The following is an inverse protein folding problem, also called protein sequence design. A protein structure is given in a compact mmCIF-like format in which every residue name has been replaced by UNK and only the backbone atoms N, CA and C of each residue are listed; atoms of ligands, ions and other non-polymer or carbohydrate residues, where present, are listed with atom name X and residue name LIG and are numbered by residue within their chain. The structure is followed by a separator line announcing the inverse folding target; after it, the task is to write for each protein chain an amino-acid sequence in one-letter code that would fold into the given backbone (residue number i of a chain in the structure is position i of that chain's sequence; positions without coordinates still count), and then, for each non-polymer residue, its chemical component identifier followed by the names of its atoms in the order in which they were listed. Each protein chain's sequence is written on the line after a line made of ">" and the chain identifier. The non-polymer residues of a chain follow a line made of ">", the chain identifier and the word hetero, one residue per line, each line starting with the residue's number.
data_IF_941057701529
#
_entry.id   IF_941057701529
#
_cell.length_a   1.000
_cell.length_b   1.000
_cell.length_c   1.000
_cell.angle_alpha   90.00
_cell.angle_beta   90.00
_cell.angle_gamma   90.00
#
_symmetry.space_group_name_H-M   'P 1'
#
loop_
_entity.id
_entity.type
_entity.pdbx_description
1 polymer ?
#
# COMPACT_ATOMS: atom_id res chain seq x y z
N UNK A 1 8.59 -24.55 -80.33
CA UNK A 1 8.28 -23.23 -79.55
C UNK A 1 6.93 -24.07 -78.80
N UNK A 2 7.95 -24.15 -77.41
CA UNK A 2 6.44 -24.73 -76.02
C UNK A 2 5.96 -23.50 -75.53
N UNK A 3 4.56 -23.56 -75.54
CA UNK A 3 4.17 -22.78 -74.47
C UNK A 3 3.23 -23.91 -73.58
N UNK A 4 3.61 -23.49 -72.48
CA UNK A 4 3.19 -24.63 -71.19
C UNK A 4 1.77 -23.95 -70.47
N UNK A 5 0.55 -24.64 -71.05
CA UNK A 5 -0.17 -24.61 -70.27
C UNK A 5 -0.07 -25.28 -69.05
N UNK A 6 -0.34 -24.40 -67.63
CA UNK A 6 -0.38 -24.35 -66.59
C UNK A 6 -1.78 -24.53 -65.59
N UNK A 7 -2.30 -25.42 -65.86
CA UNK A 7 -3.61 -25.37 -64.59
C UNK A 7 -3.45 -25.28 -63.36
N UNK A 8 -4.15 -24.18 -63.30
CA UNK A 8 -4.53 -23.70 -61.63
C UNK A 8 -5.17 -25.08 -61.32
N UNK A 9 -4.38 -25.81 -60.27
CA UNK A 9 -5.08 -26.77 -59.35
C UNK A 9 -5.38 -26.11 -58.35
N UNK A 10 -7.08 -25.93 -57.66
CA UNK A 10 -8.00 -25.77 -56.69
C UNK A 10 -7.14 -26.39 -55.46
N UNK A 11 -6.49 -25.31 -54.46
CA UNK A 11 -6.75 -25.95 -52.93
C UNK A 11 -8.48 -25.49 -52.51
N UNK A 12 -8.47 -26.73 -52.14
CA UNK A 12 -9.81 -27.17 -51.01
C UNK A 12 -9.76 -26.69 -49.93
N UNK A 13 -10.35 -25.64 -49.50
CA UNK A 13 -10.11 -25.39 -47.76
C UNK A 13 -10.35 -26.92 -47.00
N UNK A 14 -9.21 -27.21 -46.50
CA UNK A 14 -8.73 -28.21 -45.49
C UNK A 14 -9.96 -27.90 -43.86
N UNK A 15 -11.10 -28.61 -43.83
CA UNK A 15 -12.02 -28.09 -43.02
C UNK A 15 -11.53 -28.30 -41.50
N UNK A 16 -11.46 -26.94 -41.08
CA UNK A 16 -10.69 -26.77 -39.65
C UNK A 16 -11.29 -27.45 -38.36
N UNK A 17 -10.62 -28.62 -38.03
CA UNK A 17 -11.19 -29.20 -36.83
C UNK A 17 -11.70 -28.23 -35.56
N UNK A 18 -12.99 -28.32 -35.35
CA UNK A 18 -13.38 -26.86 -34.05
C UNK A 18 -12.68 -27.37 -32.76
N UNK A 19 -12.20 -25.91 -32.35
CA UNK A 19 -11.16 -26.00 -30.87
C UNK A 19 -11.98 -26.69 -29.99
N UNK A 20 -11.33 -27.09 -29.43
CA UNK A 20 -11.96 -28.46 -28.28
C UNK A 20 -12.59 -27.55 -27.51
N UNK A 21 -13.91 -27.72 -26.65
CA UNK A 21 -14.69 -27.23 -26.14
C UNK A 21 -14.38 -26.45 -24.76
N UNK A 22 -12.74 -26.91 -23.94
CA UNK A 22 -12.48 -26.50 -22.88
C UNK A 22 -11.80 -25.05 -23.50
N UNK A 23 -11.05 -25.29 -24.68
CA UNK A 23 -10.20 -24.00 -25.25
C UNK A 23 -11.23 -22.73 -25.64
N UNK A 24 -12.20 -23.63 -26.24
CA UNK A 24 -13.33 -22.17 -26.92
C UNK A 24 -14.21 -21.71 -26.02
N UNK A 25 -13.79 -21.96 -24.62
CA UNK A 25 -14.57 -21.22 -23.72
C UNK A 25 -13.69 -19.63 -22.72
N UNK A 26 -12.15 -20.33 -23.01
CA UNK A 26 -11.75 -19.47 -22.41
C UNK A 26 -11.07 -17.86 -23.56
N UNK A 27 -11.06 -18.37 -24.77
CA UNK A 27 -10.65 -17.83 -25.72
C UNK A 27 -11.84 -17.04 -26.90
N UNK A 28 -12.75 -15.56 -26.59
CA UNK A 28 -13.22 -15.58 -27.96
C UNK A 28 -13.13 -13.76 -27.99
N UNK A 29 -12.31 -13.78 -29.06
CA UNK A 29 -12.57 -12.78 -30.03
C UNK A 29 -11.19 -12.79 -31.18
N UNK A 30 -11.08 -12.82 -32.43
CA UNK A 30 -10.11 -12.63 -33.46
C UNK A 30 -9.02 -14.09 -32.90
N UNK A 31 -9.65 -15.18 -33.08
CA UNK A 31 -8.67 -16.54 -33.23
C UNK A 31 -9.47 -16.91 -34.74
N UNK A 32 -8.92 -17.13 -36.52
CA UNK A 32 -9.42 -17.88 -36.79
C UNK A 32 -8.41 -19.12 -36.59
N UNK A 33 -9.27 -20.34 -36.94
CA UNK A 33 -8.59 -21.41 -36.53
C UNK A 33 -6.82 -21.61 -36.69
N UNK A 34 -6.74 -21.11 -38.00
CA UNK A 34 -5.50 -20.25 -38.30
C UNK A 34 -4.14 -20.22 -37.68
N UNK A 35 -4.81 -19.16 -36.25
CA UNK A 35 -3.71 -18.68 -35.49
C UNK A 35 -3.49 -19.35 -34.33
N UNK A 36 -4.61 -19.96 -33.89
CA UNK A 36 -4.84 -21.01 -32.90
C UNK A 36 -3.34 -22.17 -33.22
N UNK A 37 -4.07 -22.59 -34.62
CA UNK A 37 -2.63 -23.45 -35.14
C UNK A 37 -1.18 -22.69 -35.49
N UNK A 38 -1.30 -21.64 -35.94
CA UNK A 38 -0.05 -20.89 -36.15
C UNK A 38 0.99 -20.51 -34.89
N UNK A 39 0.01 -20.39 -33.75
CA UNK A 39 0.43 -20.40 -32.29
C UNK A 39 1.07 -21.70 -31.99
N UNK A 40 0.17 -23.00 -32.25
CA UNK A 40 0.55 -24.33 -31.91
C UNK A 40 1.95 -24.91 -33.20
N UNK A 41 1.73 -24.06 -34.43
CA UNK A 41 2.82 -24.73 -35.12
C UNK A 41 4.02 -23.15 -34.93
N UNK A 42 4.18 -22.64 -34.44
CA UNK A 42 4.98 -21.61 -34.13
C UNK A 42 5.84 -21.69 -33.08
N UNK A 43 4.99 -22.53 -31.56
CA UNK A 43 5.56 -23.20 -30.57
C UNK A 43 6.40 -24.78 -31.29
N UNK A 44 5.88 -25.52 -32.39
CA UNK A 44 6.34 -26.70 -32.76
C UNK A 44 7.42 -26.39 -33.94
N UNK A 45 7.56 -25.10 -34.46
CA UNK A 45 8.15 -24.68 -35.47
C UNK A 45 10.10 -24.00 -35.12
N UNK A 46 9.75 -23.70 -33.80
CA UNK A 46 10.47 -23.22 -32.90
C UNK A 46 11.65 -23.97 -32.68
N UNK A 47 10.51 -25.11 -32.08
CA UNK A 47 11.20 -26.46 -31.67
C UNK A 47 11.86 -27.68 -32.84
N UNK A 48 11.82 -27.72 -34.30
CA UNK A 48 12.04 -28.14 -34.90
C UNK A 48 13.60 -27.48 -35.29
N UNK A 49 14.77 -27.27 -34.47
CA UNK A 49 15.98 -27.73 -34.94
C UNK A 49 16.76 -27.82 -33.81
N UNK A 50 17.04 -29.26 -33.87
CA UNK A 50 18.53 -29.35 -32.34
C UNK A 50 18.70 -29.05 -31.67
N UNK A 51 18.45 -29.12 -29.95
CA UNK A 51 19.68 -28.50 -29.02
C UNK A 51 18.85 -27.45 -28.35
N UNK A 52 17.34 -27.56 -28.10
CA UNK A 52 17.15 -27.28 -26.52
C UNK A 52 16.79 -28.27 -25.47
N UNK A 53 17.33 -28.27 -24.45
CA UNK A 53 17.13 -28.82 -23.22
C UNK A 53 16.04 -28.37 -22.46
N UNK A 54 15.23 -27.25 -22.69
CA UNK A 54 13.97 -26.99 -22.31
C UNK A 54 12.65 -28.15 -22.24
N UNK A 55 12.06 -28.28 -21.21
CA UNK A 55 11.08 -29.33 -21.01
C UNK A 55 9.72 -28.24 -22.21
N UNK A 56 9.50 -29.38 -22.37
CA UNK A 56 8.04 -29.58 -23.47
C UNK A 56 6.65 -29.17 -22.01
N UNK A 57 7.02 -27.58 -22.14
CA UNK A 57 4.96 -27.40 -21.35
C UNK A 57 4.20 -27.14 -22.28
N UNK A 58 2.61 -27.99 -22.28
CA UNK A 58 1.39 -27.80 -22.89
C UNK A 58 1.45 -25.62 -22.77
N UNK A 59 0.31 -25.78 -24.17
CA UNK A 59 -0.22 -23.89 -23.74
C UNK A 59 -0.96 -23.62 -22.75
N UNK A 60 -1.54 -24.41 -21.93
CA UNK A 60 -1.94 -24.39 -20.96
C UNK A 60 -1.95 -24.54 -19.81
N UNK A 61 -0.46 -24.92 -19.56
CA UNK A 61 0.51 -24.83 -18.46
C UNK A 61 1.18 -23.21 -18.74
N UNK A 62 1.39 -22.90 -20.22
CA UNK A 62 1.96 -21.78 -20.36
C UNK A 62 1.27 -20.82 -19.58
N UNK A 63 -0.25 -20.63 -20.07
CA UNK A 63 -0.78 -19.46 -19.57
C UNK A 63 -0.93 -19.72 -18.04
N UNK A 64 -0.93 -20.69 -17.59
CA UNK A 64 -1.32 -20.59 -15.55
C UNK A 64 0.20 -20.37 -15.82
N UNK A 65 1.10 -20.13 -16.10
CA UNK A 65 3.15 -19.70 -15.34
C UNK A 65 2.45 -18.20 -15.96
N UNK A 66 2.06 -17.38 -16.56
CA UNK A 66 1.39 -16.37 -16.84
C UNK A 66 0.66 -15.77 -15.70
N UNK A 67 -0.38 -16.06 -14.80
CA UNK A 67 -1.00 -15.33 -13.87
C UNK A 67 0.16 -15.43 -12.95
N UNK A 68 1.02 -16.33 -12.40
CA UNK A 68 2.03 -16.22 -11.44
C UNK A 68 2.78 -15.19 -12.18
N UNK A 69 3.69 -14.70 -13.15
CA UNK A 69 4.27 -13.78 -13.86
C UNK A 69 4.33 -12.27 -13.16
N UNK A 70 5.47 -12.11 -11.88
CA UNK A 70 5.34 -10.83 -11.47
C UNK A 70 5.25 -9.71 -12.38
N UNK A 71 4.04 -8.77 -11.97
CA UNK A 71 3.35 -7.45 -12.67
C UNK A 71 4.19 -6.30 -13.06
N UNK A 72 5.05 -6.48 -13.01
CA UNK A 72 6.61 -5.34 -13.73
C UNK A 72 7.35 -6.06 -14.93
N UNK A 73 6.85 -7.31 -14.98
CA UNK A 73 6.98 -8.16 -16.25
C UNK A 73 6.09 -8.75 -17.18
N UNK A 74 4.87 -8.35 -16.55
CA UNK A 74 3.89 -8.81 -17.49
C UNK A 74 3.35 -8.29 -18.95
N UNK A 75 4.12 -6.87 -18.85
CA UNK A 75 4.22 -6.09 -20.16
C UNK A 75 4.93 -6.55 -21.32
N UNK A 76 5.93 -7.46 -20.42
CA UNK A 76 6.99 -7.72 -21.31
C UNK A 76 6.33 -8.71 -22.17
N UNK A 77 5.76 -9.64 -21.53
CA UNK A 77 5.56 -10.74 -21.93
C UNK A 77 4.29 -11.03 -22.90
N UNK A 78 3.42 -9.61 -23.05
CA UNK A 78 2.53 -9.62 -23.64
C UNK A 78 3.17 -8.78 -25.07
N UNK A 79 4.27 -8.50 -25.46
CA UNK A 79 4.83 -8.64 -26.82
C UNK A 79 5.33 -10.04 -27.34
N UNK A 80 4.92 -10.96 -26.74
CA UNK A 80 5.66 -11.87 -27.45
C UNK A 80 4.80 -12.60 -28.44
N UNK A 81 3.92 -12.35 -28.19
CA UNK A 81 2.65 -13.49 -29.27
C UNK A 81 1.24 -12.61 -29.16
N UNK A 82 0.55 -13.17 -29.82
CA UNK A 82 -0.96 -12.66 -29.78
C UNK A 82 -1.56 -13.03 -28.99
N UNK A 83 -1.19 -15.11 -28.93
CA UNK A 83 -1.89 -15.49 -27.77
C UNK A 83 -1.67 -15.10 -26.23
N UNK A 84 -0.38 -14.30 -26.22
CA UNK A 84 -0.20 -13.97 -24.50
C UNK A 84 -0.73 -12.79 -24.76
N UNK A 85 -0.74 -12.06 -25.55
CA UNK A 85 -1.67 -10.52 -25.53
C UNK A 85 -2.92 -11.08 -24.99
N UNK A 86 -3.77 -11.53 -26.29
CA UNK A 86 -5.57 -11.81 -25.60
C UNK A 86 -5.49 -12.10 -24.14
N UNK A 87 -4.45 -13.29 -24.09
CA UNK A 87 -4.48 -13.75 -22.32
C UNK A 87 -4.47 -13.08 -21.35
N UNK A 88 -3.33 -12.08 -21.51
CA UNK A 88 -3.26 -11.05 -20.54
C UNK A 88 -4.34 -10.26 -20.60
N UNK A 89 -4.66 -9.59 -21.52
CA UNK A 89 -6.22 -8.20 -21.88
C UNK A 89 -7.28 -9.05 -21.42
N UNK A 90 -6.99 -10.77 -21.10
CA UNK A 90 -8.25 -11.15 -20.36
C UNK A 90 -7.80 -11.64 -19.63
N UNK A 91 -8.12 -12.82 -18.78
CA UNK A 91 -8.29 -13.67 -17.97
C UNK A 91 -6.77 -13.52 -16.96
N UNK A 92 -5.96 -13.30 -17.37
CA UNK A 92 -4.68 -13.00 -16.73
C UNK A 92 -4.66 -11.49 -15.93
N UNK A 93 -5.10 -10.63 -16.64
CA UNK A 93 -5.29 -9.84 -16.17
C UNK A 93 -6.38 -9.46 -14.88
N UNK A 94 -7.60 -10.05 -15.15
CA UNK A 94 -8.72 -10.46 -14.00
C UNK A 94 -7.95 -11.26 -12.98
N UNK A 95 -7.19 -11.78 -13.11
CA UNK A 95 -6.59 -12.85 -12.09
C UNK A 95 -6.07 -11.71 -11.15
N UNK A 96 -5.12 -11.00 -11.97
CA UNK A 96 -4.41 -9.97 -10.75
C UNK A 96 -4.99 -9.14 -10.49
N UNK A 97 -6.32 -8.22 -11.22
CA UNK A 97 -7.34 -7.72 -10.44
C UNK A 97 -8.04 -8.08 -9.26
N UNK A 98 -8.36 -9.40 -9.16
CA UNK A 98 -8.93 -9.96 -7.67
C UNK A 98 -7.44 -9.89 -6.37
N UNK A 99 -6.09 -9.76 -6.76
CA UNK A 99 -5.42 -9.53 -5.78
C UNK A 99 -5.03 -7.88 -5.66
N UNK A 100 -5.73 -6.90 -6.20
CA UNK A 100 -5.61 -5.77 -6.08
C UNK A 100 -6.34 -5.06 -5.06
N UNK A 101 -5.98 -4.44 -4.13
CA UNK A 101 -6.47 -3.20 -3.00
C UNK A 101 -6.00 -1.86 -3.50
N UNK A 102 -7.36 -1.10 -3.05
CA UNK A 102 -7.53 0.68 -3.16
C UNK A 102 -6.96 0.79 -1.56
N UNK A 103 -5.91 1.59 -1.47
CA UNK A 103 -5.59 2.11 -0.53
C UNK A 103 -6.02 3.63 -0.37
N UNK A 104 -7.02 4.22 0.33
CA UNK A 104 -7.50 5.66 0.21
C UNK A 104 -6.64 6.25 1.79
N UNK A 105 -6.14 7.42 1.30
CA UNK A 105 -5.21 8.12 2.26
C UNK A 105 -5.83 9.17 3.11
N UNK A 106 -6.83 9.36 4.27
CA UNK A 106 -6.90 10.27 4.03
C UNK A 106 -6.61 11.77 5.16
N UNK A 107 -5.32 11.61 5.14
CA UNK A 107 -4.73 12.89 5.39
C UNK A 107 -3.27 12.88 6.60
N UNK A 108 -2.69 13.60 6.66
CA UNK A 108 -1.26 13.63 7.43
C UNK A 108 -1.58 13.57 9.00
N UNK A 109 -1.24 13.43 9.99
CA UNK A 109 -1.86 13.43 11.34
C UNK A 109 -1.35 15.39 11.46
N UNK A 110 -0.28 15.59 10.71
CA UNK A 110 -0.64 17.38 10.52
C UNK A 110 -1.80 17.63 10.62
N UNK A 111 -2.48 17.05 10.09
CA UNK A 111 -3.88 17.85 8.91
C UNK A 111 -4.66 18.43 9.81
N UNK A 112 -5.27 19.47 9.82
CA UNK A 112 -6.10 20.18 11.36
C UNK A 112 -7.20 19.02 11.73
N UNK A 113 -7.74 18.80 10.93
CA UNK A 113 -8.77 17.53 11.11
C UNK A 113 -8.57 16.11 11.76
N UNK A 114 -7.00 16.03 10.89
CA UNK A 114 -6.42 14.85 12.07
C UNK A 114 -5.93 15.25 13.35
N UNK A 115 -5.56 16.14 13.88
CA UNK A 115 -4.82 16.51 15.11
C UNK A 115 -5.50 16.25 16.36
N UNK A 116 -6.83 16.36 16.18
CA UNK A 116 -7.61 16.37 17.57
C UNK A 116 -7.84 14.66 17.74
N UNK A 117 -7.48 13.98 16.61
CA UNK A 117 -7.22 12.08 17.72
C UNK A 117 -6.33 12.22 17.64
N UNK A 118 -6.70 10.94 18.54
CA UNK A 118 -5.17 9.96 19.73
C UNK A 118 -4.34 9.10 18.73
N UNK A 119 -3.40 9.30 19.02
CA UNK A 119 -2.67 8.36 18.16
C UNK A 119 -3.12 6.69 17.96
N UNK A 120 -3.47 6.17 18.33
CA UNK A 120 -4.46 5.11 18.41
C UNK A 120 -5.72 5.05 17.55
N UNK A 121 -5.91 6.14 17.36
CA UNK A 121 -7.34 7.05 16.19
C UNK A 121 -6.92 7.10 15.41
N UNK A 122 -6.14 7.69 15.19
CA UNK A 122 -4.97 8.22 13.72
C UNK A 122 -4.70 6.89 13.00
N UNK A 123 -3.78 6.10 13.65
CA UNK A 123 -3.70 4.92 12.85
C UNK A 123 -4.75 4.08 12.40
N UNK A 124 -5.70 3.66 13.49
CA UNK A 124 -7.28 3.04 12.83
C UNK A 124 -7.60 3.87 11.66
N UNK A 125 -7.73 5.14 11.36
CA UNK A 125 -8.32 5.90 9.99
C UNK A 125 -8.10 6.22 9.25
N UNK A 126 -6.32 6.94 9.28
CA UNK A 126 -5.26 7.69 8.20
C UNK A 126 -5.37 6.53 6.88
N UNK A 127 -5.43 4.87 6.80
CA UNK A 127 -5.61 4.46 5.60
C UNK A 127 -6.48 3.80 5.72
N UNK A 128 -7.40 4.01 4.81
CA UNK A 128 -8.45 3.09 4.18
C UNK A 128 -8.57 2.02 3.32
N UNK A 129 -8.70 0.37 3.48
CA UNK A 129 -8.15 -0.48 2.79
C UNK A 129 -9.56 -1.11 2.05
N UNK A 130 -9.75 -0.97 0.38
CA UNK A 130 -10.27 -1.78 0.05
C UNK A 130 -10.01 -2.83 -0.90
N UNK A 131 -11.17 -4.19 -0.97
CA UNK A 131 -10.35 -5.14 -1.69
C UNK A 131 -11.39 -5.83 -2.45
N UNK A 132 -11.16 -6.92 -3.52
CA UNK A 132 -12.07 -6.59 -4.70
C UNK A 132 -12.88 -7.45 -3.96
N UNK A 133 -14.47 -7.29 -4.70
CA UNK A 133 -15.64 -7.55 -4.23
C UNK A 133 -15.98 -8.77 -5.28
N UNK A 134 -16.18 -7.56 -6.33
CA UNK A 134 -17.08 -8.36 -7.67
C UNK A 134 -16.63 -7.25 -8.90
N UNK A 135 -16.96 -7.94 -10.01
CA UNK A 135 -17.47 -7.44 -11.17
C UNK A 135 -18.19 -6.95 -11.32
N UNK A 136 -18.81 -5.59 -12.09
CA UNK A 136 -20.02 -5.01 -11.67
C UNK A 136 -20.64 -4.96 -13.29
N UNK A 137 -21.61 -6.11 -12.91
CA UNK A 137 -22.34 -6.18 -13.95
C UNK A 137 -23.57 -5.11 -14.19
N UNK A 138 -23.02 -3.75 -15.21
CA UNK A 138 -24.36 -2.88 -15.02
C UNK A 138 -25.67 -3.37 -15.80
N UNK A 139 -26.78 -3.09 -14.64
CA UNK A 139 -28.36 -3.70 -15.02
C UNK A 139 -29.00 -4.74 -14.26
N UNK A 140 -29.39 -4.76 -12.98
CA UNK A 140 -30.34 -5.67 -13.01
C UNK A 140 -31.63 -5.85 -13.87
N UNK A 141 -31.55 -5.49 -15.56
CA UNK A 141 -32.57 -5.24 -15.96
C UNK A 141 -31.52 -6.26 -17.26
N UNK A 142 -30.37 -7.19 -17.50
CA UNK A 142 -29.75 -8.26 -18.49
C UNK A 142 -29.55 -9.25 -17.97
N UNK A 143 -29.90 -9.76 -16.64
CA UNK A 143 -29.66 -11.27 -16.33
C UNK A 143 -29.68 -12.30 -17.25
N UNK A 144 -30.54 -11.75 -18.27
CA UNK A 144 -30.81 -13.16 -19.19
C UNK A 144 -29.63 -13.59 -20.78
N UNK A 145 -28.82 -12.37 -20.62
CA UNK A 145 -27.93 -11.73 -22.02
C UNK A 145 -26.51 -12.18 -21.86
N UNK A 146 -25.59 -11.55 -20.85
CA UNK A 146 -24.32 -11.96 -20.70
C UNK A 146 -24.07 -13.55 -21.15
N UNK A 147 -23.88 -13.81 -22.09
CA UNK A 147 -23.13 -14.92 -23.14
C UNK A 147 -21.93 -14.48 -22.80
N UNK A 148 -21.05 -13.95 -22.41
CA UNK A 148 -19.80 -13.47 -21.89
C UNK A 148 -18.56 -13.92 -20.69
N UNK A 149 -17.42 -13.55 -20.81
CA UNK A 149 -16.86 -14.47 -19.73
C UNK A 149 -16.85 -12.97 -18.85
N UNK A 150 -17.09 -13.26 -17.47
CA UNK A 150 -16.98 -12.07 -16.13
C UNK A 150 -16.08 -10.97 -16.45
N UNK A 151 -14.84 -11.18 -17.27
CA UNK A 151 -14.10 -10.27 -17.11
C UNK A 151 -14.15 -9.34 -18.58
N UNK A 152 -14.98 -9.02 -19.07
CA UNK A 152 -15.37 -8.56 -19.68
C UNK A 152 -16.50 -7.07 -19.19
N UNK A 153 -16.81 -6.98 -18.01
CA UNK A 153 -17.45 -6.35 -17.40
C UNK A 153 -16.77 -4.69 -17.40
N UNK A 154 -17.12 -3.33 -17.63
CA UNK A 154 -16.16 -2.19 -17.67
C UNK A 154 -15.51 -1.89 -16.06
N UNK A 155 -16.61 -2.02 -15.42
CA UNK A 155 -16.66 -1.80 -14.01
C UNK A 155 -16.25 -3.33 -12.59
N UNK A 156 -15.47 -2.89 -12.11
CA UNK A 156 -15.38 -3.61 -10.92
C UNK A 156 -15.65 -2.85 -9.71
N UNK A 157 -16.30 -3.53 -8.56
CA UNK A 157 -16.40 -3.02 -6.94
C UNK A 157 -15.43 -3.41 -6.03
N UNK A 158 -15.28 -2.98 -5.47
CA UNK A 158 -14.24 -3.03 -4.18
C UNK A 158 -15.20 -2.92 -3.01
N UNK A 159 -15.10 -3.64 -1.66
CA UNK A 159 -15.48 -3.49 -0.47
C UNK A 159 -14.27 -2.84 0.64
N UNK A 160 -15.04 -2.07 1.04
CA UNK A 160 -14.03 -0.99 2.28
C UNK A 160 -14.05 -1.97 3.56
N UNK A 161 -13.30 -2.19 4.18
CA UNK A 161 -13.21 -2.74 5.11
C UNK A 161 -14.20 -2.40 6.18
N UNK A 162 -14.82 -3.17 6.91
CA UNK A 162 -16.40 -2.95 8.31
C UNK A 162 -15.90 -2.36 9.13
N UNK A 163 -14.34 -2.88 9.43
CA UNK A 163 -13.90 -1.95 10.66
C UNK A 163 -13.63 -0.55 10.77
N UNK A 164 -12.69 -0.17 9.51
CA UNK A 164 -12.35 1.28 9.21
C UNK A 164 -14.07 1.55 8.97
N UNK A 165 -14.74 1.72 8.46
CA UNK A 165 -16.42 2.04 8.52
C UNK A 165 -16.73 2.27 9.79
N UNK A 166 -17.06 1.36 10.99
CA UNK A 166 -17.48 1.50 11.94
C UNK A 166 -16.36 2.60 12.60
N UNK A 167 -15.08 2.38 12.58
CA UNK A 167 -13.91 3.64 13.87
C UNK A 167 -14.27 4.57 12.80
N UNK A 168 -14.67 4.60 11.70
CA UNK A 168 -14.98 6.10 11.12
C UNK A 168 -16.26 6.87 11.50
N UNK A 169 -17.14 5.95 11.22
CA UNK A 169 -18.44 6.46 11.83
C UNK A 169 -18.73 6.99 13.66
N UNK A 170 -18.13 6.19 14.32
CA UNK A 170 -18.03 6.22 15.29
C UNK A 170 -16.93 7.49 15.80
N UNK A 171 -15.48 7.73 15.78
CA UNK A 171 -15.08 8.98 15.61
C UNK A 171 -15.58 10.19 15.32
N UNK A 172 -16.21 9.98 13.90
CA UNK A 172 -16.80 11.21 13.58
C UNK A 172 -18.03 11.71 14.18
N UNK A 173 -18.49 10.78 14.85
CA UNK A 173 -20.00 11.00 15.86
C UNK A 173 -19.55 11.60 16.96
N UNK A 174 -18.36 10.91 17.23
CA UNK A 174 -17.65 11.62 18.90
C UNK A 174 -17.37 12.70 18.47
N UNK A 175 -16.71 13.17 17.28
CA UNK A 175 -15.90 14.74 17.06
C UNK A 175 -17.03 15.65 17.03
N UNK A 176 -18.29 15.19 16.12
CA UNK A 176 -19.84 16.01 16.50
C UNK A 176 -20.23 16.14 17.95
N UNK A 177 -20.11 15.63 18.72
CA UNK A 177 -20.55 15.31 19.92
C UNK A 177 -19.70 16.51 20.87
N UNK A 178 -18.45 16.76 20.67
CA UNK A 178 -17.35 16.94 21.26
C UNK A 178 -17.41 18.57 21.01
N UNK A 179 -18.01 18.77 19.90
CA UNK A 179 -17.32 20.30 19.31
C UNK A 179 -19.04 20.68 18.84
N UNK A 180 -19.16 22.05 20.09
CA UNK A 180 -20.70 22.67 20.13
C UNK A 180 -20.81 24.13 18.65
N UNK A 181 -19.74 24.20 17.94
CA UNK A 181 -19.77 25.25 16.84
C UNK A 181 -19.90 24.75 15.30
N UNK A 182 -19.29 25.29 14.59
CA UNK A 182 -19.88 25.06 13.13
C UNK A 182 -18.63 24.17 12.36
N UNK A 183 -17.45 23.68 13.19
CA UNK A 183 -16.26 22.73 13.08
C UNK A 183 -16.66 21.56 13.66
N UNK A 184 -17.62 20.77 13.80
CA UNK A 184 -18.25 19.80 14.35
C UNK A 184 -18.30 18.40 13.52
N UNK A 185 -18.44 18.50 11.91
CA UNK A 185 -18.44 18.04 11.30
C UNK A 185 -16.96 17.94 10.10
N UNK A 186 -15.82 18.74 10.62
CA UNK A 186 -14.75 18.86 10.09
C UNK A 186 -14.00 17.53 9.94
N UNK A 187 -13.88 16.47 10.88
CA UNK A 187 -13.38 15.36 10.28
C UNK A 187 -14.04 14.46 9.22
N UNK A 188 -15.39 14.46 9.32
CA UNK A 188 -16.47 13.18 8.14
C UNK A 188 -16.30 14.09 6.67
N UNK A 189 -16.26 14.85 7.34
CA UNK A 189 -16.93 16.15 5.90
C UNK A 189 -15.45 16.29 4.94
N UNK A 190 -14.23 16.71 5.85
CA UNK A 190 -12.74 16.78 4.79
C UNK A 190 -12.71 15.44 4.79
N UNK A 191 -12.49 14.35 5.60
CA UNK A 191 -12.27 13.13 5.34
C UNK A 191 -12.71 12.38 4.43
N UNK A 192 -14.33 12.82 3.84
CA UNK A 192 -14.90 11.71 2.37
C UNK A 192 -15.04 12.77 1.38
N UNK A 193 -15.06 14.12 1.90
CA UNK A 193 -14.45 15.15 0.02
C UNK A 193 -13.11 14.70 -0.23
N UNK A 194 -11.97 15.04 0.29
CA UNK A 194 -10.41 14.25 -0.19
C UNK A 194 -10.64 12.56 -1.05
N UNK A 195 -11.51 11.86 0.17
CA UNK A 195 -11.59 10.55 -0.51
C UNK A 195 -12.38 10.56 -1.93
N UNK A 196 -13.60 11.25 -2.13
CA UNK A 196 -14.38 11.77 -3.10
C UNK A 196 -13.49 12.42 -4.17
N UNK A 197 -11.91 13.18 -3.79
CA UNK A 197 -11.43 14.35 -4.18
C UNK A 197 -12.76 15.36 -5.19
N UNK A 198 -13.74 15.81 -4.65
CA UNK A 198 -14.64 16.48 -4.56
C UNK A 198 -13.86 18.16 -4.37
N UNK A 199 -12.92 18.56 -3.41
CA UNK A 199 -12.53 19.85 -3.55
C UNK A 199 -11.39 19.87 -4.48
N UNK A 200 -11.64 21.16 -5.23
CA UNK A 200 -10.53 21.48 -6.01
C UNK A 200 -9.27 22.38 -5.49
N UNK A 201 -9.16 22.44 -3.91
CA UNK A 201 -7.62 23.29 -3.81
C UNK A 201 -7.00 22.24 -2.78
N UNK A 202 -7.64 21.46 -2.73
CA UNK A 202 -6.74 20.22 -2.25
C UNK A 202 -6.34 18.86 -2.59
N UNK A 203 -6.50 18.67 -3.90
CA UNK A 203 -6.51 17.34 -4.83
C UNK A 203 -5.22 17.50 -5.85
N UNK A 204 -4.75 18.39 -6.10
CA UNK A 204 -3.49 18.25 -7.02
C UNK A 204 -2.67 17.84 -6.07
N UNK A 205 -1.55 16.79 -6.93
CA UNK A 205 -0.09 16.31 -5.73
C UNK A 205 -0.43 15.63 -4.52
N UNK A 206 -1.79 15.71 -3.84
CA UNK A 206 -1.75 15.82 -2.53
C UNK A 206 -2.06 13.91 -3.29
N UNK A 207 -1.67 12.91 -2.37
CA UNK A 207 -1.99 11.54 -2.14
C UNK A 207 -3.15 11.48 -1.84
N UNK A 208 -4.54 10.72 -2.42
CA UNK A 208 -6.09 10.28 -1.81
C UNK A 208 -5.94 8.66 -2.06
N UNK A 209 -5.43 8.12 -3.10
CA UNK A 209 -5.76 6.76 -3.58
C UNK A 209 -4.35 6.48 -3.67
N UNK A 210 -3.97 4.95 -3.08
CA UNK A 210 -3.05 4.23 -3.77
C UNK A 210 -3.81 3.18 -4.58
N UNK A 211 -2.91 2.66 -5.51
CA UNK A 211 -3.38 1.10 -5.96
C UNK A 211 -2.19 0.36 -5.34
N UNK A 212 -2.48 -0.55 -5.01
CA UNK A 212 -1.66 -2.30 -4.49
C UNK A 212 -1.87 -3.28 -4.89
N UNK A 213 -0.75 -3.94 -5.61
CA UNK A 213 -0.91 -4.95 -6.43
C UNK A 213 0.79 -6.01 -6.43
N UNK A 214 0.57 -7.02 -5.43
CA UNK A 214 1.56 -7.85 -5.41
C UNK A 214 2.54 -7.03 -4.33
N UNK A 215 3.96 -6.34 -4.50
CA UNK A 215 4.97 -5.64 -4.28
C UNK A 215 4.92 -4.32 -4.62
N UNK A 216 3.93 -4.12 -5.84
CA UNK A 216 4.18 -2.77 -6.17
C UNK A 216 2.79 -1.46 -5.50
N UNK A 217 3.33 -0.67 -4.88
CA UNK A 217 2.35 0.21 -4.67
C UNK A 217 2.42 1.76 -5.70
N UNK A 218 1.54 1.92 -6.20
CA UNK A 218 1.33 3.63 -6.51
C UNK A 218 0.55 4.58 -6.15
N UNK A 219 0.65 5.86 -6.44
CA UNK A 219 -0.86 6.67 -6.61
C UNK A 219 -1.50 5.82 -7.79
N UNK A 220 -3.19 5.59 -7.05
CA UNK A 220 -4.55 5.44 -8.42
C UNK A 220 -3.82 5.99 -9.37
N UNK A 221 -3.92 6.16 -10.67
CA UNK A 221 -3.86 6.71 -11.80
C UNK A 221 -5.12 7.51 -11.64
N UNK A 222 -5.88 8.33 -10.96
CA UNK A 222 -6.97 9.25 -11.22
C UNK A 222 -7.00 9.93 -12.00
N UNK A 223 -7.63 10.99 -13.02
CA UNK A 223 -7.81 11.69 -13.96
C UNK A 223 -7.71 13.10 -13.33
N UNK A 224 -6.80 14.32 -13.30
CA UNK A 224 -6.88 14.96 -13.28
C UNK A 224 -8.07 15.84 -13.64
N UNK A 225 -8.67 15.89 -12.64
CA UNK A 225 -10.37 16.82 -13.32
C UNK A 225 -10.05 17.75 -14.30
N UNK A 226 -10.76 17.88 -15.31
CA UNK A 226 -11.42 19.53 -15.83
C UNK A 226 -13.01 19.31 -16.19
N UNK A 227 -13.48 18.11 -15.83
CA UNK A 227 -14.90 18.12 -16.35
C UNK A 227 -15.43 16.79 -15.10
N UNK A 228 -16.57 17.37 -14.94
CA UNK A 228 -17.45 16.90 -13.78
C UNK A 228 -17.63 15.38 -13.63
N UNK A 229 -17.35 14.36 -12.36
CA UNK A 229 -17.34 13.14 -12.84
C UNK A 229 -15.95 12.69 -12.73
N UNK A 230 -15.60 11.77 -12.05
CA UNK A 230 -13.94 11.07 -12.48
C UNK A 230 -14.95 9.52 -13.32
N UNK A 231 -15.11 9.81 -14.17
CA UNK A 231 -15.79 8.89 -15.73
C UNK A 231 -15.11 7.46 -14.96
N UNK A 232 -13.71 6.93 -14.26
CA UNK A 232 -13.57 5.92 -13.92
C UNK A 232 -13.33 5.44 -12.56
N UNK A 233 -13.80 6.41 -11.28
CA UNK A 233 -13.54 6.41 -9.80
C UNK A 233 -14.73 6.41 -9.23
N UNK A 234 -15.70 6.25 -8.67
CA UNK A 234 -16.49 6.17 -7.95
C UNK A 234 -16.77 5.88 -6.33
N UNK A 235 -17.00 6.26 -5.50
CA UNK A 235 -16.58 6.14 -3.59
C UNK A 235 -18.25 6.39 -3.10
N UNK A 236 -19.07 5.60 -3.01
CA UNK A 236 -20.28 5.48 -2.64
C UNK A 236 -20.04 5.42 -0.60
N UNK A 237 -20.43 5.89 -0.36
CA UNK A 237 -20.58 6.47 1.65
C UNK A 237 -22.15 5.51 1.53
N UNK A 238 -22.91 5.13 0.97
CA UNK A 238 -23.91 4.10 1.17
C UNK A 238 -23.30 2.78 2.06
N UNK A 239 -24.09 2.18 2.67
CA UNK A 239 -23.76 0.53 3.59
C UNK A 239 -23.96 0.02 2.46
N UNK A 240 -23.34 -1.42 2.24
CA UNK A 240 -21.73 -1.43 2.48
C UNK A 240 -20.89 0.04 1.69
N UNK A 241 -19.96 0.23 1.98
CA UNK A 241 -18.96 1.72 1.49
C UNK A 241 -18.23 0.74 0.43
N UNK A 242 -18.34 1.21 -0.76
CA UNK A 242 -17.62 0.45 -1.72
C UNK A 242 -17.33 1.34 -2.71
N UNK A 243 -16.01 1.10 -3.55
CA UNK A 243 -15.47 2.03 -4.78
C UNK A 243 -15.59 1.03 -5.77
N UNK A 244 -15.87 2.04 -7.18
CA UNK A 244 -16.43 1.31 -8.40
C UNK A 244 -14.97 1.69 -9.62
N UNK A 245 -14.50 1.48 -9.62
CA UNK A 245 -13.59 1.81 -10.66
C UNK A 245 -13.65 0.85 -12.30
N UNK A 246 -13.29 1.90 -13.41
CA UNK A 246 -13.22 1.04 -14.64
C UNK A 246 -11.58 0.47 -14.68
N UNK A 247 -11.53 -0.79 -14.44
CA UNK A 247 -10.76 -1.60 -13.85
C UNK A 247 -9.65 -2.15 -14.64
N UNK A 248 -10.06 -2.24 -16.10
CA UNK A 248 -8.90 -2.19 -17.52
C UNK A 248 -7.83 -1.21 -17.76
N UNK A 249 -8.28 0.22 -17.88
CA UNK A 249 -7.47 1.03 -18.09
C UNK A 249 -6.65 1.74 -16.74
N UNK A 250 -7.17 1.45 -15.72
CA UNK A 250 -6.61 1.53 -14.12
C UNK A 250 -4.92 0.53 -13.95
N UNK A 251 -5.59 -0.89 -14.23
CA UNK A 251 -4.56 -1.88 -14.00
C UNK A 251 -3.68 -1.76 -14.77
N UNK A 252 -4.00 -1.44 -16.60
CA UNK A 252 -3.00 -1.47 -17.42
C UNK A 252 -2.10 0.01 -17.59
N UNK A 253 -2.49 1.10 -17.02
CA UNK A 253 -2.01 2.28 -16.39
C UNK A 253 -0.74 1.68 -15.30
N UNK A 254 -1.40 0.94 -14.30
CA UNK A 254 -0.82 0.49 -12.98
C UNK A 254 0.23 -0.49 -14.17
N UNK A 255 0.45 -1.03 -14.19
CA UNK A 255 1.36 -1.86 -14.83
C UNK A 255 2.20 -1.39 -15.73
N UNK A 256 1.98 -0.37 -16.63
CA UNK A 256 3.37 0.53 -17.37
C UNK A 256 3.85 0.82 -16.45
N UNK A 257 2.67 1.94 -15.26
CA UNK A 257 4.23 2.49 -14.60
C UNK A 257 5.15 1.73 -13.44
N UNK A 258 4.51 0.50 -13.33
CA UNK A 258 5.37 -0.94 -12.63
C UNK A 258 6.67 -0.96 -13.36
N UNK A 259 6.17 -1.41 -14.70
CA UNK A 259 7.42 -1.58 -15.89
C UNK A 259 8.04 -0.59 -16.06
N UNK A 260 7.61 0.66 -15.82
CA UNK A 260 8.96 1.44 -16.28
C UNK A 260 9.88 2.32 -14.99
N UNK A 261 9.05 2.09 -13.59
CA UNK A 261 9.70 2.07 -12.27
C UNK A 261 10.85 0.92 -12.14
N UNK A 262 10.51 -0.31 -12.89
CA UNK A 262 11.85 -1.39 -12.72
C UNK A 262 12.91 -0.71 -13.84
N UNK A 263 12.26 -0.63 -14.91
CA UNK A 263 13.67 -0.28 -16.10
C UNK A 263 14.08 1.16 -15.28
N UNK A 264 13.27 2.00 -14.50
CA UNK A 264 14.01 3.28 -14.18
C UNK A 264 15.27 2.87 -13.22
N UNK A 265 15.05 1.91 -12.68
CA UNK A 265 15.54 1.53 -10.54
C UNK A 265 17.02 0.99 -11.71
N UNK A 266 17.02 -0.22 -12.62
CA UNK A 266 17.87 -0.52 -13.59
C UNK A 266 18.76 0.44 -13.94
N UNK A 267 18.50 1.30 -14.71
CA UNK A 267 18.84 2.54 -15.44
C UNK A 267 20.28 3.53 -14.46
N UNK A 268 19.32 3.49 -13.51
CA UNK A 268 19.56 4.60 -12.04
C UNK A 268 20.36 3.99 -11.32
N UNK A 269 20.97 2.43 -11.36
CA UNK A 269 21.74 2.17 -10.44
C UNK A 269 22.87 2.62 -9.61
N UNK A 270 23.57 3.27 -10.84
CA UNK A 270 24.87 3.86 -10.48
C UNK A 270 25.09 5.62 -10.12
N UNK A 271 23.93 5.98 -10.44
CA UNK A 271 23.21 7.30 -10.39
C UNK A 271 23.92 7.68 -8.59
N UNK A 272 24.21 9.21 -8.83
CA UNK A 272 23.87 9.99 -7.42
C UNK A 272 23.14 10.02 -7.08
N UNK A 273 22.37 10.11 -5.39
CA UNK A 273 20.81 10.17 -5.37
C UNK A 273 20.97 11.54 -4.21
N UNK A 274 19.82 11.71 -4.18
CA UNK A 274 19.42 13.38 -3.64
C UNK A 274 18.77 12.63 -2.14
N UNK A 275 18.09 11.47 -1.95
CA UNK A 275 17.47 10.89 -0.78
C UNK A 275 17.65 9.44 -0.77
N UNK A 276 17.31 8.80 -1.80
CA UNK A 276 17.68 7.39 -1.87
C UNK A 276 17.48 6.52 -3.17
N UNK A 277 17.93 5.70 -3.55
CA UNK A 277 17.74 4.97 -5.14
C UNK A 277 16.13 4.73 -5.28
N UNK A 278 15.58 4.00 -4.67
CA UNK A 278 14.50 3.96 -4.42
C UNK A 278 13.42 4.97 -4.48
N UNK A 279 13.62 6.26 -3.65
CA UNK A 279 12.66 7.15 -3.44
C UNK A 279 13.30 8.15 -4.18
N UNK A 280 14.06 8.49 -4.89
CA UNK A 280 14.43 9.82 -6.90
C UNK A 280 14.03 8.85 -7.51
N UNK A 281 13.91 7.45 -7.61
CA UNK A 281 13.31 6.76 -8.77
C UNK A 281 11.39 6.87 -8.73
N UNK A 282 11.01 7.46 -7.29
CA UNK A 282 9.23 7.22 -7.15
C UNK A 282 9.00 8.66 -7.51
N UNK A 283 9.90 9.85 -6.27
CA UNK A 283 9.42 10.57 -7.00
C UNK A 283 9.73 11.43 -8.24
N UNK A 284 10.53 10.67 -9.11
CA UNK A 284 10.35 10.92 -10.84
C UNK A 284 9.90 10.80 -11.40
N UNK A 285 8.85 9.24 -11.02
CA UNK A 285 7.98 8.56 -11.51
C UNK A 285 6.47 9.58 -11.33
N UNK A 286 6.08 9.89 -9.83
CA UNK A 286 5.49 10.21 -9.67
C UNK A 286 5.36 12.31 -10.32
N UNK A 287 6.64 12.88 -9.98
CA UNK A 287 6.60 14.07 -11.06
C UNK A 287 5.88 13.83 -12.73
N UNK A 288 6.57 12.68 -12.94
CA UNK A 288 6.37 12.83 -14.71
C UNK A 288 4.73 12.51 -14.51
N UNK A 289 4.29 11.75 -14.08
CA UNK A 289 2.80 11.51 -13.71
C UNK A 289 1.70 12.76 -13.49
N UNK A 290 2.40 13.67 -12.90
CA UNK A 290 1.97 14.88 -12.58
C UNK A 290 1.88 15.99 -13.37
N UNK A 291 3.29 15.99 -13.73
CA UNK A 291 3.11 16.44 -15.28
C UNK A 291 2.41 16.63 -16.55
N UNK A 292 2.60 15.31 -16.71
CA UNK A 292 1.44 14.75 -17.87
C UNK A 292 0.45 14.91 -17.21
N UNK A 293 -0.12 15.05 -16.57
CA UNK A 293 -1.69 15.34 -15.96
C UNK A 293 -1.82 16.78 -15.85
N UNK A 294 -1.24 17.72 -16.49
CA UNK A 294 -1.32 19.23 -16.48
C UNK A 294 -1.89 19.45 -17.94
N UNK A 295 -2.81 20.05 -18.65
CA UNK A 295 -3.30 21.09 -19.79
C UNK A 295 -2.41 22.24 -19.66
N UNK A 296 -1.41 22.33 -20.82
CA UNK A 296 -0.68 23.32 -20.99
C UNK A 296 -1.55 24.68 -21.55
N UNK A 297 -3.29 24.55 -22.01
CA UNK A 297 -3.95 25.71 -22.88
C UNK A 297 -4.13 26.27 -20.92
N UNK A 298 -4.14 25.66 -19.63
CA UNK A 298 -4.85 26.67 -18.72
C UNK A 298 -3.79 27.18 -17.72
N UNK A 299 -4.30 28.13 -17.76
CA UNK A 299 -3.05 28.94 -17.21
C UNK A 299 -2.49 28.52 -15.59
N UNK A 300 -3.71 28.13 -14.60
CA UNK A 300 -3.22 27.53 -13.71
C UNK A 300 -2.61 25.84 -13.91
N UNK A 301 -2.54 25.41 -14.64
CA UNK A 301 -1.76 23.96 -14.87
C UNK A 301 -0.58 24.59 -15.24
N UNK A 302 -0.13 25.81 -16.37
CA UNK A 302 0.72 26.40 -16.40
C UNK A 302 1.64 27.17 -14.87
N UNK A 303 1.17 27.67 -13.71
CA UNK A 303 1.82 27.94 -12.82
C UNK A 303 2.44 26.67 -11.83
N UNK A 304 1.34 25.82 -11.94
CA UNK A 304 1.28 24.13 -11.28
C UNK A 304 3.04 23.33 -12.16
N UNK A 305 3.14 23.39 -13.43
CA UNK A 305 3.99 23.07 -14.37
C UNK A 305 5.42 23.90 -13.15
N UNK A 306 5.19 25.41 -13.52
CA UNK A 306 6.54 26.07 -12.79
C UNK A 306 6.53 25.79 -11.74
N UNK A 307 6.25 25.48 -10.65
CA UNK A 307 5.59 25.19 -9.04
C UNK A 307 6.49 23.38 -9.14
N UNK A 308 6.08 22.34 -10.06
CA UNK A 308 6.91 21.35 -9.82
C UNK A 308 8.88 21.68 -10.56
N UNK A 309 9.32 22.16 -11.08
CA UNK A 309 10.19 22.40 -11.62
C UNK A 309 11.39 23.17 -10.21
N UNK A 310 10.53 23.80 -9.02
CA UNK A 310 10.51 23.89 -7.92
C UNK A 310 11.03 23.62 -6.87
N UNK A 311 10.63 22.26 -6.88
CA UNK A 311 10.93 21.13 -6.37
C UNK A 311 12.74 20.64 -6.24
N UNK A 312 13.16 19.62 -5.38
CA UNK A 312 14.48 18.86 -4.96
C UNK A 312 15.11 18.74 -6.30
N UNK A 313 16.02 18.81 -6.54
CA UNK A 313 16.80 18.14 -7.62
C UNK A 313 16.80 16.66 -7.62
N UNK A 314 16.33 15.32 -8.51
CA UNK A 314 16.91 14.09 -7.95
C UNK A 314 17.75 13.76 -8.59
N UNK A 315 18.30 12.37 -8.39
CA UNK A 315 19.31 11.98 -8.57
C UNK A 315 20.93 13.14 -8.48
N UNK A 316 21.35 13.25 -7.69
CA UNK A 316 22.00 14.65 -7.34
C UNK A 316 22.56 14.85 -5.80
N UNK A 317 23.46 15.71 -5.54
CA UNK A 317 23.84 15.91 -4.22
C UNK A 317 22.53 17.02 -3.44
N UNK A 318 22.19 17.05 -2.53
CA UNK A 318 20.87 17.57 -1.99
C UNK A 318 21.75 19.15 -1.78
N UNK A 319 21.12 20.31 -2.32
CA UNK A 319 21.49 21.83 -2.50
C UNK A 319 21.56 22.00 -0.91
N UNK A 320 22.99 22.82 -0.38
CA UNK A 320 22.40 22.97 0.54
C UNK A 320 21.86 24.65 0.94
N UNK A 321 21.55 24.80 -0.41
CA UNK A 321 20.71 26.40 -0.99
C UNK A 321 19.35 26.21 -1.27
N UNK A 322 18.57 25.15 -0.59
CA UNK A 322 17.23 25.08 -0.88
C UNK A 322 16.61 26.23 0.37
N UNK A 323 15.97 27.56 -0.06
CA UNK A 323 15.27 28.27 0.61
C UNK A 323 13.70 27.60 1.47
N UNK A 324 14.10 26.76 2.84
CA UNK A 324 12.51 26.52 2.95
C UNK A 324 12.10 25.38 2.32
N UNK A 325 11.43 24.09 2.38
CA UNK A 325 10.52 23.28 2.17
C UNK A 325 9.27 24.23 2.16
N UNK A 326 8.96 24.73 0.57
CA UNK A 326 8.03 24.72 -0.07
C UNK A 326 6.38 24.22 0.24
N UNK A 327 5.67 24.62 -0.01
CA UNK A 327 3.60 23.46 0.47
C UNK A 327 3.84 22.65 -0.29
N UNK A 328 4.71 22.80 -1.71
CA UNK A 328 4.55 21.58 -2.85
C UNK A 328 5.32 20.41 -2.21
N UNK A 329 6.65 20.64 -1.89
CA UNK A 329 7.70 19.76 -1.46
C UNK A 329 7.11 18.87 0.04
N UNK A 330 6.84 19.70 0.93
CA UNK A 330 5.92 18.83 1.88
C UNK A 330 4.82 18.14 1.83
N UNK A 331 3.52 18.23 0.54
CA UNK A 331 3.05 17.75 -0.04
C UNK A 331 3.75 16.20 -0.57
N UNK A 332 4.84 16.58 -1.46
CA UNK A 332 5.83 15.55 -1.72
C UNK A 332 6.14 14.68 -1.04
N UNK A 333 6.72 14.73 -0.09
CA UNK A 333 7.87 14.38 1.07
C UNK A 333 6.56 13.66 1.74
N UNK A 334 5.00 14.14 1.92
CA UNK A 334 4.07 12.97 3.03
C UNK A 334 3.97 11.97 1.84
N UNK A 335 3.70 11.93 0.34
CA UNK A 335 2.80 11.35 -0.27
C UNK A 335 4.07 10.22 -0.34
N UNK A 336 5.29 10.81 -0.62
CA UNK A 336 6.21 9.40 -1.02
C UNK A 336 6.63 8.73 0.16
N UNK A 337 6.78 9.91 1.52
CA UNK A 337 7.09 8.29 2.25
C UNK A 337 5.34 7.49 2.65
N UNK A 338 4.57 7.93 2.88
CA UNK A 338 3.39 6.88 2.69
C UNK A 338 3.43 5.79 1.51
N UNK A 339 4.29 6.19 0.31
CA UNK A 339 4.43 4.97 -0.28
C UNK A 339 5.17 4.33 -0.31
N UNK A 340 6.44 4.78 -0.02
CA UNK A 340 7.71 4.36 0.19
C UNK A 340 7.09 2.73 1.73
N UNK A 341 6.45 3.55 2.55
CA UNK A 341 5.63 2.65 3.73
C UNK A 341 4.82 1.97 3.02
N UNK A 342 3.88 1.72 2.30
CA UNK A 342 3.33 1.28 1.71
C UNK A 342 4.04 -0.05 1.20
N UNK A 343 4.89 0.52 0.20
CA UNK A 343 5.91 -0.82 -0.95
C UNK A 343 6.99 -1.76 -0.15
N UNK A 344 7.07 -0.99 1.31
CA UNK A 344 7.86 -1.70 2.60
C UNK A 344 7.17 -3.03 2.72
N UNK A 345 6.31 -2.47 3.09
CA UNK A 345 4.84 -3.47 3.57
C UNK A 345 4.36 -4.61 2.84
N UNK A 346 4.04 -4.11 1.31
CA UNK A 346 3.84 -4.95 0.38
C UNK A 346 4.99 -5.83 -0.47
N UNK A 347 6.28 -5.59 0.06
CA UNK A 347 7.40 -6.25 -0.03
C UNK A 347 7.71 -7.08 0.91
N UNK A 348 7.15 -7.43 2.16
CA UNK A 348 7.43 -8.24 3.44
C UNK A 348 6.84 -9.38 3.42
N UNK A 349 7.17 -10.46 3.42
CA UNK A 349 6.35 -11.29 4.27
C UNK A 349 5.33 -11.80 5.22
N UNK A 350 4.50 -12.38 4.96
CA UNK A 350 3.80 -12.64 6.64
C UNK A 350 4.50 -12.68 7.77
N UNK A 351 5.64 -14.02 7.79
CA UNK A 351 6.14 -13.75 8.53
C UNK A 351 6.99 -12.62 9.25
N UNK A 352 7.75 -11.78 8.33
CA UNK A 352 8.67 -10.44 8.45
C UNK A 352 7.56 -9.60 9.22
N UNK A 353 6.41 -9.59 8.77
CA UNK A 353 5.26 -9.05 9.33
C UNK A 353 4.61 -9.02 10.58
N UNK A 354 4.91 -10.35 11.01
CA UNK A 354 4.19 -11.13 12.22
C UNK A 354 5.21 -10.84 13.34
N UNK A 355 6.53 -10.90 13.10
CA UNK A 355 7.75 -10.21 13.43
C UNK A 355 7.35 -8.93 13.95
N UNK A 356 8.00 -7.89 13.08
CA UNK A 356 7.83 -6.80 13.46
C UNK A 356 6.48 -6.22 14.48
N UNK A 357 5.42 -6.77 14.37
CA UNK A 357 4.65 -6.72 15.26
C UNK A 357 4.70 -7.40 16.74
N UNK A 358 5.18 -8.75 16.64
CA UNK A 358 5.58 -9.24 18.03
C UNK A 358 6.71 -8.29 18.54
N UNK A 359 7.67 -8.00 17.61
CA UNK A 359 8.54 -7.14 18.42
C UNK A 359 8.09 -5.92 18.90
N UNK A 360 6.96 -4.76 18.29
CA UNK A 360 6.34 -3.83 18.85
C UNK A 360 5.95 -4.35 20.04
N UNK A 361 4.78 -5.34 19.81
CA UNK A 361 4.06 -6.11 21.22
C UNK A 361 5.16 -5.59 22.32
N UNK A 362 6.64 -6.48 22.06
CA UNK A 362 7.45 -6.66 22.92
C UNK A 362 8.24 -5.62 23.51
N UNK A 363 8.38 -4.77 22.92
CA UNK A 363 8.76 -3.42 22.87
C UNK A 363 7.72 -2.72 24.16
N UNK A 364 6.42 -2.52 23.81
CA UNK A 364 5.08 -2.11 24.73
C UNK A 364 5.43 -2.66 25.93
N UNK A 365 5.39 -4.20 25.82
CA UNK A 365 5.59 -4.77 27.18
C UNK A 365 6.46 -4.44 28.08
N UNK A 366 7.75 -4.76 27.16
CA UNK A 366 9.06 -3.88 28.23
C UNK A 366 8.85 -2.45 28.90
N UNK A 367 8.49 -1.46 27.80
CA UNK A 367 8.60 -0.12 28.03
C UNK A 367 7.80 -0.02 29.72
N UNK A 368 6.15 -0.75 29.78
CA UNK A 368 4.92 -0.42 30.61
C UNK A 368 6.36 -1.31 31.43
N UNK A 369 6.79 -2.62 31.90
CA UNK A 369 7.30 -3.47 32.57
C UNK A 369 8.09 -2.28 33.77
N UNK A 370 8.88 -1.84 32.35
CA UNK A 370 10.04 -0.77 33.21
C UNK A 370 9.32 0.93 34.00
N UNK A 371 8.54 1.12 33.32
CA UNK A 371 7.63 2.24 34.01
C UNK A 371 7.42 1.85 35.21
N UNK A 372 6.30 0.41 35.61
CA UNK A 372 6.21 0.38 36.79
C UNK A 372 7.26 0.60 38.08
N UNK A 373 8.22 -1.00 37.24
CA UNK A 373 9.79 -0.75 38.29
C UNK A 373 9.71 0.67 38.86
N UNK A 374 10.28 1.63 38.11
CA UNK A 374 10.31 3.25 38.23
C UNK A 374 9.48 3.71 39.08
N UNK A 375 8.18 3.01 38.80
CA UNK A 375 6.99 4.13 39.72
C UNK A 375 7.49 3.48 41.13
N UNK A 376 7.03 1.84 41.41
CA UNK A 376 7.87 1.19 42.45
C UNK A 376 8.96 1.87 43.01
N UNK A 377 10.11 2.17 42.36
CA UNK A 377 11.54 2.52 42.99
C UNK A 377 11.24 3.75 43.42
N UNK A 378 10.66 4.75 42.94
CA UNK A 378 10.10 6.33 43.16
C UNK A 378 9.29 6.33 44.39
N UNK A 379 8.51 5.08 44.76
CA UNK A 379 7.49 5.21 45.82
C UNK A 379 8.50 4.88 46.90
N UNK A 380 9.10 3.42 46.68
CA UNK A 380 10.39 3.35 47.90
C UNK A 380 11.27 4.03 48.25
N UNK A 381 11.78 5.12 47.82
CA UNK A 381 12.65 6.33 47.90
C UNK A 381 11.87 7.34 48.29
N UNK A 382 10.85 7.73 48.25
CA UNK A 382 9.58 8.66 49.04
C UNK A 382 9.66 8.14 50.36
N UNK A 383 9.42 6.95 50.73
CA UNK A 383 9.60 6.19 52.20
C UNK A 383 10.69 6.21 52.69
N UNK A 384 11.86 5.81 52.58
CA UNK A 384 13.32 6.46 52.58
C UNK A 384 14.16 7.74 53.02
N UNK A 385 13.72 8.79 52.48
CA UNK A 385 13.93 9.74 52.31
C UNK A 385 13.21 11.14 51.97
N UNK A 386 12.26 11.59 52.40
CA UNK A 386 11.43 12.88 52.05
C UNK A 386 12.49 13.74 51.53
N UNK A 387 13.57 14.22 51.76
CA UNK A 387 14.40 15.15 51.70
C UNK A 387 15.47 14.98 50.81
N UNK A 388 16.00 13.67 50.00
CA UNK A 388 16.72 13.75 49.10
C UNK A 388 16.29 13.33 47.75
N UNK A 389 16.36 14.51 47.03
CA UNK A 389 16.88 14.43 45.97
C UNK A 389 17.66 14.44 45.26
N UNK A 390 18.01 12.92 45.06
CA UNK A 390 18.97 12.11 44.15
C UNK A 390 18.27 11.22 43.32
N UNK A 391 18.04 12.06 41.82
CA UNK A 391 17.70 11.64 40.79
C UNK A 391 18.70 10.94 40.39
N UNK A 392 18.85 9.48 40.41
CA UNK A 392 18.99 8.69 39.69
C UNK A 392 18.14 8.49 38.10
N UNK A 393 18.85 9.62 37.14
CA UNK A 393 18.21 9.53 36.24
C UNK A 393 18.09 8.63 35.66
N UNK A 394 17.40 7.64 35.62
CA UNK A 394 16.78 6.25 34.85
C UNK A 394 16.81 6.93 33.36
N UNK A 395 18.30 6.27 32.64
CA UNK A 395 18.59 6.75 31.63
C UNK A 395 16.78 7.11 30.43
N UNK A 396 16.92 8.04 29.60
CA UNK A 396 15.68 8.31 29.03
C UNK A 396 15.19 7.14 28.69
N UNK A 397 14.62 6.36 28.70
CA UNK A 397 14.41 5.48 27.75
C UNK A 397 14.01 5.84 26.15
N UNK A 398 14.48 5.63 25.20
CA UNK A 398 14.19 5.55 23.68
C UNK A 398 12.69 5.96 23.25
N UNK A 399 11.77 6.26 24.22
CA UNK A 399 10.32 5.58 24.13
C UNK A 399 10.17 6.98 23.15
N UNK A 400 10.70 8.59 23.05
CA UNK A 400 10.13 9.20 22.85
C UNK A 400 10.49 9.63 21.26
N UNK A 401 11.20 8.50 20.53
CA UNK A 401 11.73 8.75 19.48
C UNK A 401 11.73 7.48 18.12
N UNK A 402 10.93 6.55 19.21
CA UNK A 402 10.36 5.04 18.09
C UNK A 402 9.35 5.24 17.13
N UNK A 403 9.75 5.30 15.97
CA UNK A 403 8.36 5.49 15.24
C UNK A 403 7.42 4.72 15.57
N UNK A 404 5.92 4.30 15.66
CA UNK A 404 4.95 3.64 15.96
C UNK A 404 4.59 2.45 15.40
N UNK A 405 4.69 2.92 14.09
CA UNK A 405 4.49 1.74 13.18
C UNK A 405 5.84 1.09 13.25
N UNK A 406 5.94 0.14 13.03
CA UNK A 406 6.95 -1.05 13.18
C UNK A 406 7.50 -1.18 12.09
N UNK A 407 6.80 -1.20 10.58
CA UNK A 407 7.18 -1.14 9.21
C UNK A 407 8.00 0.19 8.98
N UNK A 408 7.97 1.00 9.74
CA UNK A 408 8.82 2.65 9.50
C UNK A 408 10.39 2.68 9.87
N UNK A 409 10.72 1.23 10.78
CA UNK A 409 11.99 1.65 11.64
C UNK A 409 12.68 0.74 10.54
N UNK A 410 13.66 2.09 10.34
CA UNK A 410 15.48 1.45 9.43
C UNK A 410 15.61 0.33 9.78
N UNK A 411 16.60 -0.30 9.12
CA UNK A 411 17.50 -1.65 9.28
C UNK A 411 18.08 -1.50 10.82
N UNK A 412 18.78 -0.17 10.52
CA UNK A 412 19.57 -0.34 12.15
C UNK A 412 18.60 -0.01 13.52
N UNK A 413 17.65 0.83 13.18
CA UNK A 413 16.98 1.18 14.20
C UNK A 413 16.29 -0.66 14.93
N UNK A 414 15.85 -1.69 13.77
CA UNK A 414 15.24 -2.77 13.87
C UNK A 414 16.48 -3.59 14.35
N UNK A 415 17.43 -3.26 14.00
CA UNK A 415 18.49 -4.60 14.59
C UNK A 415 19.07 -4.02 16.36
N UNK A 416 18.91 -2.21 16.39
CA UNK A 416 18.79 -2.27 17.82
C UNK A 416 17.75 -2.89 18.83
N UNK A 417 16.61 -2.46 18.55
CA UNK A 417 15.51 -2.93 19.53
C UNK A 417 15.33 -3.75 19.08
N UNK A 418 15.66 -4.72 18.59
CA UNK A 418 15.72 -6.33 18.62
C UNK A 418 16.87 -6.83 19.69
N UNK A 419 17.82 -6.41 19.67
CA UNK A 419 19.18 -6.60 20.52
C UNK A 419 18.52 -5.83 21.71
N UNK A 420 17.78 -4.59 22.01
CA UNK A 420 16.92 -4.32 23.35
C UNK A 420 16.27 -5.21 23.95
N UNK A 421 15.25 -5.90 22.50
CA UNK A 421 14.24 -6.97 23.23
C UNK A 421 14.61 -7.78 23.64
N UNK A 422 15.90 -8.82 23.28
CA UNK A 422 17.04 -9.79 23.44
C UNK A 422 17.26 -9.18 24.93
N UNK A 423 18.25 -8.79 25.19
CA UNK A 423 18.25 -7.96 26.49
C UNK A 423 17.26 -8.19 27.46
N UNK A 424 16.27 -7.58 27.60
CA UNK A 424 15.42 -7.24 28.49
C UNK A 424 14.63 -8.55 28.99
N UNK A 425 14.27 -9.66 27.62
CA UNK A 425 13.94 -11.07 27.73
C UNK A 425 15.06 -12.13 28.39
N UNK A 426 16.23 -11.46 28.43
CA UNK A 426 16.76 -12.12 28.94
C UNK A 426 17.03 -12.06 30.51
N UNK A 427 16.63 -10.69 31.15
CA UNK A 427 16.67 -9.71 32.41
C UNK A 427 15.39 -10.23 32.90
N UNK A 428 14.16 -10.29 32.58
CA UNK A 428 13.18 -10.21 33.17
C UNK A 428 13.00 -10.68 33.87
N UNK A 429 13.24 -12.05 34.37
CA UNK A 429 13.51 -12.60 35.19
C UNK A 429 13.88 -11.64 36.89
N UNK A 430 14.97 -11.25 35.98
CA UNK A 430 15.28 -10.31 37.49
C UNK A 430 14.76 -9.11 37.62
N UNK A 431 14.23 -8.16 36.77
CA UNK A 431 13.43 -7.32 36.67
C UNK A 431 11.80 -7.86 37.90
N UNK A 432 11.29 -8.55 37.24
CA UNK A 432 10.24 -9.12 38.69
C UNK A 432 10.62 -9.59 39.55
N UNK A 433 11.84 -9.77 39.91
CA UNK A 433 12.05 -10.00 40.87
C UNK A 433 12.64 -8.97 42.24
N UNK A 434 12.99 -8.11 41.38
CA UNK A 434 13.38 -6.37 41.80
C UNK A 434 12.06 -6.24 41.91
N UNK A 435 10.85 -5.98 41.27
CA UNK A 435 10.06 -5.21 41.36
C UNK A 435 9.43 -6.03 42.39
N UNK A 436 9.16 -7.36 42.94
CA UNK A 436 8.52 -7.75 43.67
C UNK A 436 8.91 -7.43 44.93
N UNK A 437 10.64 -7.21 45.36
CA UNK A 437 10.63 -6.80 46.45
C UNK A 437 10.65 -5.61 46.78
N UNK A 438 10.71 -4.82 45.56
CA UNK A 438 10.28 -2.99 46.05
C UNK A 438 8.88 -3.23 46.36
N UNK A 439 8.46 -4.07 45.84
CA UNK A 439 6.63 -3.62 45.93
C UNK A 439 6.33 -4.43 47.77
N UNK A 440 7.03 -5.10 48.02
CA UNK A 440 6.89 -6.33 49.18
C UNK A 440 7.93 -4.80 49.94
N UNK A 441 8.73 -3.87 49.76
CA UNK A 441 8.95 -3.12 50.78
C UNK A 441 8.44 -2.04 51.29
N UNK A 442 7.97 -1.41 49.72
CA UNK A 442 6.87 -0.41 50.13
C UNK A 442 5.67 -0.54 51.16
N UNK A 443 5.10 -2.08 51.03
CA UNK A 443 3.76 -2.56 52.03
C UNK A 443 4.80 -2.25 53.10
N UNK A 444 5.92 -2.82 53.60
CA UNK A 444 6.32 -2.71 55.01
C UNK A 444 6.94 -1.43 55.61
N UNK A 445 7.41 -0.48 54.63
CA UNK A 445 7.59 0.89 55.39
C UNK A 445 6.20 1.62 55.06
N UNK A 446 5.07 1.25 54.31
CA UNK A 446 3.81 2.21 54.69
C UNK A 446 3.10 1.78 55.70
N UNK A 447 3.64 0.95 56.94
CA UNK A 447 3.26 0.88 58.32
C UNK A 447 3.30 1.89 59.08
N UNK A 448 2.10 2.67 59.37
CA UNK A 448 1.89 3.73 60.35
C UNK A 448 2.50 3.64 61.15
N UNK A 449 3.78 4.51 61.98
CA UNK A 449 4.53 4.66 63.29
C UNK A 449 3.50 3.80 64.40
N UNK A 450 3.00 4.55 64.29
CA UNK A 450 1.51 4.13 65.90
C UNK A 450 1.36 2.60 65.71
N UNK A 451 1.30 1.56 64.91
CA UNK A 451 1.39 -0.31 64.92
C UNK A 451 1.92 -0.81 65.40
N UNK A 452 3.28 0.01 66.57
CA UNK A 452 4.19 -0.92 67.31
C UNK A 452 3.79 -0.02 68.70
N UNK A 453 2.85 0.70 68.84
CA UNK A 453 2.62 1.09 70.13
C UNK A 453 1.84 0.72 70.58
N UNK A 454 0.37 -0.29 70.19
CA UNK A 454 -0.27 -1.40 70.95
C UNK A 454 0.09 -2.54 71.35
N UNK A 455 1.43 -2.75 71.02
CA UNK A 455 1.80 -3.93 71.94
C UNK A 455 2.02 -3.07 73.56
N UNK A 456 1.32 -3.88 74.75
CA UNK A 456 0.78 -3.24 75.29
C UNK A 456 2.10 -3.17 76.73
N UNK A 457 2.78 -2.17 76.97
CA UNK A 457 2.95 -2.04 78.46
C UNK A 457 2.27 -2.56 79.27
N UNK A 458 2.14 -3.90 79.55
CA UNK A 458 1.37 -4.54 80.26
C UNK A 458 2.09 -5.97 80.90
N UNK A 459 2.92 -5.44 81.64
CA UNK A 459 3.39 -6.92 82.70
C UNK A 459 4.86 -6.91 83.28
#
# INVERSE_FOLDING_TARGET
>A
MNSHDTSLVGTTPVPSSPLPSWLAKHLKFSYDAEDVAALIDSIDSSQQTQSSTVAHLPAEIVLYILEYVPVDHLLDWRLVCHAFQDAIDGRVLYHHLRRVEFIGFVGSRQARYMRRLSDEQYDQLSLLHAKFLRMDTDSEVQITSLKGPTWRATHAVFEIDDSWAKNFREYSRAAKMANRGDDADELGTCAVERLQMRSERDSWCHLSWCMKLEHAVFDADLPPRGEGRLLNFDFCVAEPMVIRVVWKDILFKFLRTERAMRLLLEEKQQSSYTFSHVEDCLRQMRRQRLHASLDPGKKVDGRRKWSLRLLPTLFGKQQEYHAGDTELELVENGAIYTLLLLRREAGMTARQLKHLRQLDKDCQTMDHELEQLDKEFQQFKKHLSPKFEFSIDMPAYMGDNLPRNPIAWSDELLAAVEDRVSKWKSQRKVIKQVEVLLSSSNEALAVPDDSFDDLGSGL
#
